data_IF_092916201291
#
_entry.id   IF_092916201291
#
_cell.length_a   1.000
_cell.length_b   1.000
_cell.length_c   1.000
_cell.angle_alpha   90.00
_cell.angle_beta   90.00
_cell.angle_gamma   90.00
#
_symmetry.space_group_name_H-M   'P 1'
#
loop_
_entity.id
_entity.type
_entity.pdbx_description
1 polymer ?
#
# COMPACT_ATOMS: atom_id res chain seq x y z
N UNK A 1 -11.65 -27.02 16.65
CA UNK A 1 -12.43 -26.88 17.75
C UNK A 1 -12.39 -25.42 17.35
N UNK A 2 -14.26 -24.76 17.62
CA UNK A 2 -14.97 -23.82 17.33
C UNK A 2 -14.72 -22.82 18.12
N UNK A 3 -13.51 -21.77 18.25
CA UNK A 3 -12.98 -20.37 18.44
C UNK A 3 -14.15 -19.68 19.68
N UNK A 4 -15.74 -19.84 18.68
CA UNK A 4 -16.16 -19.10 19.19
C UNK A 4 -17.70 -19.49 20.38
N UNK A 5 -16.82 -20.90 20.41
CA UNK A 5 -17.63 -21.53 21.95
C UNK A 5 -16.51 -21.40 22.90
N UNK A 6 -15.43 -21.15 22.98
CA UNK A 6 -14.50 -21.06 24.18
C UNK A 6 -14.60 -19.31 24.58
N UNK A 7 -15.31 -18.25 23.81
CA UNK A 7 -15.62 -17.02 24.13
C UNK A 7 -15.98 -16.99 25.78
N UNK A 8 -15.74 -15.82 26.14
CA UNK A 8 -16.94 -15.66 27.10
C UNK A 8 -17.59 -14.57 26.58
N UNK A 9 -18.95 -14.61 26.56
CA UNK A 9 -19.87 -14.31 26.19
C UNK A 9 -20.67 -12.74 26.59
N UNK A 10 -19.63 -12.43 27.94
CA UNK A 10 -19.93 -11.12 28.84
C UNK A 10 -18.53 -10.40 28.26
N UNK A 11 -17.84 -10.56 27.64
CA UNK A 11 -17.06 -9.63 27.03
C UNK A 11 -16.88 -9.05 25.92
N UNK A 12 -16.51 -7.97 25.23
CA UNK A 12 -16.26 -7.66 24.16
C UNK A 12 -14.54 -8.14 23.79
N UNK A 13 -14.64 -8.67 22.26
CA UNK A 13 -13.77 -8.74 21.68
C UNK A 13 -13.15 -8.24 20.23
N UNK A 14 -12.22 -8.05 19.61
CA UNK A 14 -11.58 -7.49 18.71
C UNK A 14 -10.44 -9.42 17.84
N UNK A 15 -11.51 -9.23 16.85
CA UNK A 15 -10.31 -10.28 16.12
C UNK A 15 -9.74 -10.05 14.52
N UNK A 16 -8.59 -10.21 14.70
CA UNK A 16 -7.61 -9.55 13.43
C UNK A 16 -7.61 -10.78 12.99
N UNK A 17 -7.90 -10.78 11.71
CA UNK A 17 -7.74 -11.95 10.29
C UNK A 17 -6.45 -11.65 9.50
N UNK A 18 -5.33 -11.86 9.41
CA UNK A 18 -5.05 -11.61 8.82
C UNK A 18 -4.23 -13.11 7.45
N UNK A 19 -5.19 -12.83 6.84
CA UNK A 19 -4.88 -13.64 5.39
C UNK A 19 -2.96 -13.65 4.41
N UNK A 20 -2.87 -14.44 4.23
CA UNK A 20 -1.30 -14.21 3.51
C UNK A 20 -1.42 -14.61 2.41
N UNK A 21 -3.18 -14.77 1.68
CA UNK A 21 -3.22 -14.62 -0.10
C UNK A 21 -3.56 -13.14 -0.30
N UNK A 22 -3.08 -12.67 -1.11
CA UNK A 22 -2.42 -13.30 -2.41
C UNK A 22 -0.92 -12.96 -2.27
N UNK A 23 -0.55 -13.34 -1.36
CA UNK A 23 0.90 -12.97 -1.45
C UNK A 23 1.60 -13.82 -2.85
N UNK A 24 2.72 -13.94 -3.09
CA UNK A 24 3.78 -14.84 -4.24
C UNK A 24 4.29 -15.96 -3.63
N UNK A 25 4.50 -16.83 -4.05
CA UNK A 25 4.78 -18.01 -3.35
C UNK A 25 5.95 -18.79 -3.88
N UNK A 26 6.34 -18.65 -4.98
CA UNK A 26 7.37 -19.21 -6.07
C UNK A 26 8.43 -18.88 -5.51
N UNK A 27 9.25 -17.75 -4.96
CA UNK A 27 10.20 -17.93 -4.01
C UNK A 27 10.20 -19.58 -3.14
N UNK A 28 9.24 -19.35 -2.03
CA UNK A 28 9.61 -19.78 -0.83
C UNK A 28 8.95 -21.54 -1.18
N UNK A 29 7.43 -21.47 -1.81
CA UNK A 29 7.43 -22.69 -1.92
C UNK A 29 7.18 -22.91 -3.63
N UNK A 30 7.78 -23.31 -4.43
CA UNK A 30 7.30 -23.49 -6.21
C UNK A 30 6.81 -24.15 -6.38
N UNK A 31 6.59 -25.00 -5.60
CA UNK A 31 5.75 -27.00 -5.87
C UNK A 31 4.53 -26.34 -5.87
N UNK A 32 4.06 -25.02 -5.08
CA UNK A 32 2.68 -24.62 -5.32
C UNK A 32 1.83 -23.53 -6.45
N UNK A 33 2.98 -23.36 -6.99
CA UNK A 33 2.97 -21.94 -8.23
C UNK A 33 3.12 -20.60 -7.47
N UNK A 34 3.23 -19.39 -8.26
CA UNK A 34 3.93 -18.20 -8.10
C UNK A 34 2.78 -17.64 -7.11
N UNK A 35 1.61 -17.82 -7.06
CA UNK A 35 0.97 -17.14 -5.86
C UNK A 35 0.22 -18.32 -4.84
N UNK A 36 0.89 -19.79 -4.94
CA UNK A 36 0.05 -20.66 -4.15
C UNK A 36 -1.09 -21.30 -4.79
N UNK A 37 -0.89 -21.09 -6.04
CA UNK A 37 -2.70 -20.91 -6.67
C UNK A 37 -3.09 -22.83 -6.59
N UNK A 38 -2.05 -23.62 -6.13
CA UNK A 38 -2.39 -24.89 -6.29
C UNK A 38 -2.05 -25.81 -4.94
N UNK A 39 -2.00 -25.15 -3.60
CA UNK A 39 -1.91 -24.96 -2.32
C UNK A 39 -3.79 -25.60 -2.11
N UNK A 40 -3.88 -27.20 -2.03
CA UNK A 40 -5.22 -27.31 -1.48
C UNK A 40 -6.01 -27.21 -2.52
N UNK A 41 -5.53 -27.55 -3.98
CA UNK A 41 -6.28 -27.66 -5.40
C UNK A 41 -6.69 -29.10 -4.92
N UNK A 42 -6.73 -30.25 -4.37
CA UNK A 42 -6.65 -31.80 -4.53
C UNK A 42 -5.98 -32.65 -5.81
N UNK A 43 -5.40 -31.84 -6.42
CA UNK A 43 -4.12 -32.43 -6.98
C UNK A 43 -3.32 -33.40 -6.51
N UNK A 44 -2.98 -34.15 -7.21
CA UNK A 44 -1.37 -35.04 -6.92
C UNK A 44 -0.35 -34.04 -6.07
N UNK A 45 -0.17 -34.57 -4.45
CA UNK A 45 0.72 -33.49 -3.81
C UNK A 45 0.72 -32.42 -3.67
N UNK A 46 -0.56 -31.90 -3.84
CA UNK A 46 -1.39 -30.54 -3.67
C UNK A 46 -1.82 -30.37 -1.77
N UNK A 47 -2.33 -31.35 -1.79
CA UNK A 47 -3.18 -31.63 -0.69
C UNK A 47 -4.74 -31.08 -0.81
N UNK A 48 -5.46 -30.85 -0.27
CA UNK A 48 -6.99 -30.67 -0.21
C UNK A 48 -7.52 -29.90 0.83
N UNK A 49 -8.00 -28.53 0.61
CA UNK A 49 -9.12 -27.83 1.63
C UNK A 49 -10.15 -27.88 1.50
N UNK A 50 -11.02 -28.71 2.61
CA UNK A 50 -12.15 -29.00 1.93
C UNK A 50 -13.09 -28.09 1.60
N UNK A 51 -13.10 -26.55 2.06
CA UNK A 51 -13.98 -25.81 2.30
C UNK A 51 -13.65 -24.60 0.93
N UNK A 52 -12.57 -25.07 0.43
CA UNK A 52 -12.33 -23.78 -0.87
C UNK A 52 -12.63 -25.11 -2.26
N UNK A 53 -13.17 -24.21 -3.37
CA UNK A 53 -13.43 -24.60 -4.67
C UNK A 53 -12.29 -23.70 -5.38
N UNK A 54 -11.48 -24.52 -6.16
CA UNK A 54 -10.40 -23.77 -6.95
C UNK A 54 -11.31 -23.42 -8.14
N UNK A 55 -11.26 -21.99 -8.23
CA UNK A 55 -11.59 -21.43 -9.53
C UNK A 55 -10.53 -21.14 -10.34
N UNK A 56 -10.42 -21.70 -11.90
CA UNK A 56 -8.94 -20.99 -12.57
C UNK A 56 -9.14 -20.26 -13.93
N UNK A 57 -8.11 -19.50 -13.91
CA UNK A 57 -8.41 -18.36 -14.93
C UNK A 57 -7.61 -18.80 -15.99
N UNK A 58 -8.23 -18.17 -17.24
CA UNK A 58 -7.37 -17.91 -18.39
C UNK A 58 -6.68 -17.15 -18.76
N UNK A 59 -4.93 -16.90 -19.46
CA UNK A 59 -4.08 -16.18 -19.22
C UNK A 59 -4.87 -14.56 -20.11
N UNK A 60 -5.86 -15.24 -21.38
CA UNK A 60 -6.78 -14.44 -22.01
C UNK A 60 -7.70 -13.79 -21.53
N UNK A 61 -8.47 -13.80 -20.82
CA UNK A 61 -9.65 -13.64 -19.77
C UNK A 61 -9.30 -12.85 -18.52
N UNK A 62 -7.94 -12.53 -18.23
CA UNK A 62 -7.33 -11.70 -16.97
C UNK A 62 -7.53 -9.80 -17.84
N UNK A 63 -7.31 -9.49 -16.76
CA UNK A 63 -7.38 -7.87 -17.01
C UNK A 63 -6.44 -7.70 -16.55
N UNK A 64 -5.34 -6.59 -17.56
CA UNK A 64 -4.00 -6.55 -16.86
C UNK A 64 -4.52 -5.21 -16.39
N UNK A 65 -3.55 -4.84 -14.85
CA UNK A 65 -3.68 -3.27 -15.02
C UNK A 65 -2.69 -2.45 -15.86
N UNK A 66 -2.88 -1.24 -16.14
CA UNK A 66 -2.08 -0.47 -17.01
C UNK A 66 -0.38 -0.34 -16.41
N UNK A 67 -0.24 -0.76 -15.59
CA UNK A 67 0.86 -0.53 -14.58
C UNK A 67 1.96 -1.66 -14.73
N UNK A 68 0.92 -2.83 -15.43
CA UNK A 68 1.83 -4.11 -15.68
C UNK A 68 2.12 -4.38 -17.00
N UNK A 69 3.56 -5.05 -17.09
CA UNK A 69 3.36 -5.31 -19.19
C UNK A 69 2.49 -6.62 -19.34
N UNK A 70 1.91 -6.14 -20.84
CA UNK A 70 0.88 -7.10 -21.43
C UNK A 70 1.79 -7.97 -21.64
N UNK A 71 2.05 -8.86 -21.84
CA UNK A 71 2.95 -9.97 -22.17
C UNK A 71 2.16 -11.60 -21.52
N UNK A 72 2.60 -12.48 -22.50
CA UNK A 72 2.26 -13.47 -21.86
C UNK A 72 2.60 -14.35 -20.52
N UNK A 73 3.78 -14.23 -20.30
CA UNK A 73 4.25 -14.24 -18.62
C UNK A 73 3.62 -13.77 -17.60
N UNK A 74 3.36 -12.00 -18.17
CA UNK A 74 2.01 -11.20 -16.99
C UNK A 74 0.92 -11.75 -16.89
N UNK A 75 0.55 -11.81 -18.02
CA UNK A 75 -1.20 -12.75 -17.99
C UNK A 75 -1.37 -13.86 -17.39
N UNK A 76 0.25 -15.22 -17.39
CA UNK A 76 -0.07 -15.95 -16.44
C UNK A 76 0.23 -15.82 -14.62
N UNK A 77 0.83 -15.02 -14.91
CA UNK A 77 1.30 -14.17 -13.22
C UNK A 77 -0.05 -13.71 -12.40
N UNK A 78 -1.18 -12.88 -13.57
CA UNK A 78 -2.41 -12.74 -12.97
C UNK A 78 -3.39 -13.06 -13.09
N UNK A 79 -3.49 -14.96 -13.75
CA UNK A 79 -4.17 -15.59 -13.83
C UNK A 79 -3.99 -16.62 -12.24
N UNK A 80 -2.69 -16.56 -12.06
CA UNK A 80 -2.33 -17.18 -10.75
C UNK A 80 -2.80 -16.69 -9.66
N UNK A 81 -2.61 -15.57 -9.47
CA UNK A 81 -3.00 -14.37 -8.53
C UNK A 81 -4.88 -14.17 -8.68
N UNK A 82 -5.47 -14.18 -9.68
CA UNK A 82 -6.80 -14.86 -9.73
C UNK A 82 -7.55 -15.69 -8.69
N UNK A 83 -6.69 -16.53 -9.31
CA UNK A 83 -7.07 -18.04 -8.85
C UNK A 83 -6.90 -17.97 -6.80
N UNK A 84 -6.03 -17.14 -6.58
CA UNK A 84 -6.06 -16.96 -5.18
C UNK A 84 -6.81 -15.98 -4.71
N UNK A 85 -7.03 -15.23 -5.27
CA UNK A 85 -7.87 -14.27 -4.93
C UNK A 85 -9.25 -14.50 -4.63
N UNK A 86 -9.61 -15.88 -5.81
CA UNK A 86 -10.94 -16.07 -5.32
C UNK A 86 -10.87 -17.48 -4.37
N UNK A 87 -9.77 -17.78 -3.92
CA UNK A 87 -9.71 -18.12 -2.36
C UNK A 87 -10.10 -17.65 -1.52
N UNK A 88 -9.42 -16.35 -1.32
CA UNK A 88 -9.47 -15.08 -0.86
C UNK A 88 -11.09 -14.75 -0.47
N UNK A 89 -11.53 -14.81 -1.30
CA UNK A 89 -13.38 -14.24 -1.61
C UNK A 89 -13.95 -15.16 -0.83
N UNK A 90 -13.87 -16.80 -1.41
CA UNK A 90 -14.70 -17.96 -0.63
C UNK A 90 -14.41 -17.79 0.86
N UNK A 91 -12.72 -17.48 1.44
CA UNK A 91 -12.98 -17.87 3.02
C UNK A 91 -13.85 -16.09 3.32
N UNK A 92 -13.84 -15.18 2.42
CA UNK A 92 -14.52 -14.16 2.99
C UNK A 92 -16.14 -13.72 2.51
N UNK A 93 -16.44 -14.93 1.53
CA UNK A 93 -17.91 -15.45 1.57
C UNK A 93 -18.37 -16.03 3.17
N UNK A 94 -17.89 -16.57 3.89
CA UNK A 94 -17.86 -16.90 4.81
C UNK A 94 -17.92 -16.48 6.15
N UNK A 95 -16.89 -14.94 5.77
CA UNK A 95 -16.58 -14.39 7.19
C UNK A 95 -17.01 -12.40 6.49
N UNK A 96 -17.90 -12.28 5.55
CA UNK A 96 -18.91 -10.94 5.04
C UNK A 96 -17.85 -10.54 3.41
N UNK A 97 -18.54 -9.64 2.62
CA UNK A 97 -18.31 -10.00 1.41
C UNK A 97 -17.74 -9.01 0.72
N UNK A 98 -16.89 -8.75 -0.92
CA UNK A 98 -16.87 -7.63 -1.98
C UNK A 98 -15.37 -7.28 -2.29
N UNK A 99 -15.10 -7.44 -3.69
CA UNK A 99 -14.04 -7.00 -3.96
C UNK A 99 -13.98 -6.15 -5.17
N UNK A 100 -13.12 -4.65 -5.00
CA UNK A 100 -12.61 -4.22 -6.56
C UNK A 100 -11.24 -3.59 -6.02
N UNK A 101 -10.28 -3.78 -7.01
CA UNK A 101 -8.88 -3.43 -6.59
C UNK A 101 -8.20 -2.24 -6.69
N UNK A 102 -8.11 -0.94 -5.82
CA UNK A 102 -7.21 -0.44 -5.29
C UNK A 102 -7.19 0.22 -3.62
N UNK A 103 -6.51 -0.64 -2.77
CA UNK A 103 -6.50 -0.44 -1.42
C UNK A 103 -7.80 -0.38 -0.74
N UNK A 104 -8.83 -1.28 -1.10
CA UNK A 104 -10.08 -1.57 -0.50
C UNK A 104 -9.81 -1.51 0.82
N UNK A 105 -11.24 -0.34 1.17
CA UNK A 105 -11.16 -0.68 2.48
C UNK A 105 -12.77 -0.38 2.56
N UNK A 106 -13.31 -1.27 3.52
CA UNK A 106 -14.61 -1.69 3.90
C UNK A 106 -15.11 -1.63 4.89
N UNK A 107 -15.70 -0.80 5.52
CA UNK A 107 -16.37 -0.57 7.19
C UNK A 107 -17.48 -0.98 6.93
N UNK A 108 -18.20 -1.86 8.07
CA UNK A 108 -19.71 -2.32 8.15
C UNK A 108 -19.60 -1.97 9.42
N UNK A 109 -20.83 -1.09 9.69
CA UNK A 109 -21.44 -0.36 10.96
C UNK A 109 -22.76 -1.04 11.22
N UNK A 110 -23.00 -1.82 12.31
CA UNK A 110 -24.43 -2.84 12.27
C UNK A 110 -25.48 -1.38 12.80
N UNK A 111 -25.58 -0.39 12.83
CA UNK A 111 -25.99 0.60 13.12
C UNK A 111 -26.16 1.22 11.29
N UNK A 112 -26.04 0.97 10.62
CA UNK A 112 -26.05 1.75 8.93
C UNK A 112 -27.23 0.90 8.71
N UNK A 113 -27.84 0.65 8.07
CA UNK A 113 -29.06 0.37 7.04
C UNK A 113 -29.32 0.71 5.56
N UNK A 114 -28.08 0.78 5.02
CA UNK A 114 -27.76 1.18 3.45
C UNK A 114 -26.38 0.65 2.89
N UNK A 115 -26.00 0.53 2.10
CA UNK A 115 -24.70 0.94 1.40
C UNK A 115 -24.33 2.10 0.77
N UNK A 116 -23.12 2.75 0.91
CA UNK A 116 -22.46 4.36 0.72
C UNK A 116 -21.33 3.86 0.07
N UNK A 117 -20.78 4.45 -1.04
CA UNK A 117 -19.52 4.49 -1.43
C UNK A 117 -19.13 6.36 -0.64
N UNK A 118 -17.88 6.15 -0.38
CA UNK A 118 -17.13 7.66 0.38
C UNK A 118 -16.15 7.76 -0.67
N UNK A 119 -16.32 9.42 -1.09
CA UNK A 119 -15.18 9.96 -1.78
C UNK A 119 -13.93 10.15 -0.92
N UNK A 120 -13.90 10.43 0.44
CA UNK A 120 -13.29 10.81 1.36
C UNK A 120 -11.61 10.18 1.23
N UNK A 121 -11.18 10.62 1.30
CA UNK A 121 -9.47 9.89 1.34
C UNK A 121 -9.15 9.31 2.67
N UNK A 122 -8.48 8.90 2.97
CA UNK A 122 -8.59 7.64 4.04
C UNK A 122 -7.03 7.23 3.95
N UNK A 123 -6.57 6.98 5.13
CA UNK A 123 -5.33 5.98 5.73
C UNK A 123 -5.52 4.81 6.17
N UNK A 124 -5.09 3.69 6.22
CA UNK A 124 -4.32 2.84 7.30
C UNK A 124 -4.19 3.38 8.88
N UNK A 125 -3.58 4.66 9.26
CA UNK A 125 -3.25 5.47 9.84
C UNK A 125 -4.47 5.44 10.67
N UNK A 126 -5.49 5.63 9.93
CA UNK A 126 -7.31 5.66 10.63
C UNK A 126 -7.64 4.43 11.25
N UNK A 127 -7.24 3.11 11.27
CA UNK A 127 -8.00 2.22 12.07
C UNK A 127 -7.43 1.93 13.11
N UNK A 128 -6.40 2.49 13.41
CA UNK A 128 -6.33 2.87 15.06
C UNK A 128 -7.22 3.54 15.64
N UNK A 129 -7.45 4.69 15.16
CA UNK A 129 -8.67 5.69 16.12
C UNK A 129 -9.66 5.27 16.21
N UNK A 130 -10.14 4.76 14.41
CA UNK A 130 -11.67 4.01 14.83
C UNK A 130 -12.15 3.20 15.88
N UNK A 131 -10.77 2.15 15.77
CA UNK A 131 -11.28 1.01 16.39
C UNK A 131 -11.15 1.51 18.47
N UNK A 132 -10.29 2.49 18.33
CA UNK A 132 -10.31 3.12 20.02
C UNK A 132 -11.93 3.42 20.13
N UNK A 133 -12.03 4.06 19.24
CA UNK A 133 -13.68 5.38 19.42
C UNK A 133 -14.96 4.42 19.51
N UNK A 134 -14.70 3.32 18.85
CA UNK A 134 -15.80 1.90 18.68
C UNK A 134 -16.03 1.56 20.15
N UNK A 135 -14.81 1.19 20.74
CA UNK A 135 -14.99 0.17 21.88
C UNK A 135 -14.95 1.30 22.71
N UNK A 136 -14.85 2.88 22.85
CA UNK A 136 -14.61 4.09 24.29
C UNK A 136 -13.51 3.98 24.82
N UNK A 137 -12.48 3.47 23.94
CA UNK A 137 -11.02 3.52 24.79
C UNK A 137 -9.78 4.78 24.26
N UNK A 138 -9.70 5.26 25.26
CA UNK A 138 -9.23 6.46 25.13
C UNK A 138 -7.24 6.47 24.62
N UNK A 139 -7.13 6.91 24.05
CA UNK A 139 -5.19 6.80 23.56
C UNK A 139 -4.73 7.24 24.49
N UNK A 140 -3.38 6.21 25.46
CA UNK A 140 -2.89 6.61 26.51
C UNK A 140 -1.76 8.20 26.48
N UNK A 141 -1.66 9.05 27.25
CA UNK A 141 -0.94 9.94 27.41
C UNK A 141 0.51 9.21 27.14
N UNK A 142 1.88 8.78 26.46
CA UNK A 142 2.82 8.02 26.68
C UNK A 142 4.16 8.82 25.33
N UNK A 143 4.98 8.81 25.88
CA UNK A 143 6.34 9.32 25.11
C UNK A 143 7.76 7.89 24.73
N UNK A 144 7.85 8.15 23.76
CA UNK A 144 9.10 7.31 23.14
C UNK A 144 10.17 8.06 22.92
N UNK A 145 11.31 7.76 23.75
CA UNK A 145 12.20 8.96 23.84
C UNK A 145 12.07 10.28 23.92
N UNK A 146 10.98 10.38 25.34
CA UNK A 146 10.85 11.67 25.56
C UNK A 146 10.17 12.32 24.56
N UNK A 147 9.55 12.13 23.51
CA UNK A 147 9.01 12.82 22.43
C UNK A 147 7.20 11.75 22.63
N UNK A 148 6.53 13.04 23.12
CA UNK A 148 4.81 12.42 23.27
C UNK A 148 4.87 11.93 21.96
N UNK A 149 3.86 11.24 21.90
CA UNK A 149 3.11 10.15 20.81
C UNK A 149 1.78 10.40 20.88
N UNK A 150 1.26 10.80 19.68
CA UNK A 150 0.29 11.22 18.77
C UNK A 150 -0.48 10.34 18.00
N UNK A 151 -1.57 10.34 17.56
CA UNK A 151 -2.16 9.27 16.28
C UNK A 151 -2.47 10.72 15.32
N UNK A 152 -1.70 10.34 14.13
CA UNK A 152 -2.04 11.20 13.21
C UNK A 152 -3.40 10.65 11.96
N UNK A 153 -3.68 9.85 12.20
CA UNK A 153 -5.08 9.20 11.93
C UNK A 153 -6.32 9.93 12.22
N UNK A 154 -7.09 10.05 11.88
CA UNK A 154 -8.49 9.87 12.62
C UNK A 154 -9.88 9.08 12.82
N UNK A 155 -10.87 9.06 13.41
CA UNK A 155 -11.97 8.11 13.30
C UNK A 155 -12.43 8.19 12.11
N UNK A 156 -13.14 7.11 11.44
CA UNK A 156 -13.97 6.84 10.70
C UNK A 156 -15.50 6.88 10.67
N UNK A 157 -15.90 6.57 11.86
CA UNK A 157 -17.56 6.23 12.64
C UNK A 157 -18.17 7.47 12.56
N UNK A 158 -17.67 8.69 12.11
CA UNK A 158 -17.93 9.65 12.03
C UNK A 158 -18.43 10.52 11.07
N UNK A 159 -17.61 9.71 9.29
CA UNK A 159 -17.34 10.15 8.11
C UNK A 159 -18.26 10.86 7.33
N UNK A 160 -19.42 10.70 7.65
CA UNK A 160 -21.30 11.29 7.47
C UNK A 160 -20.48 13.29 7.37
N UNK A 161 -20.05 13.48 8.77
CA UNK A 161 -20.08 14.91 9.36
C UNK A 161 -18.68 15.34 9.00
N UNK A 162 -17.73 14.69 8.87
CA UNK A 162 -16.54 14.57 8.92
C UNK A 162 -16.04 15.59 7.44
N UNK A 163 -15.00 16.91 7.69
CA UNK A 163 -14.86 17.70 6.59
C UNK A 163 -13.83 16.92 5.88
N UNK A 164 -14.00 16.76 4.55
CA UNK A 164 -13.36 15.41 3.68
C UNK A 164 -11.79 16.21 3.63
N UNK A 165 -10.62 15.02 4.05
CA UNK A 165 -9.43 15.05 4.08
C UNK A 165 -9.12 15.90 3.11
N UNK A 166 -7.76 17.09 2.98
CA UNK A 166 -6.92 17.48 2.59
C UNK A 166 -6.32 16.58 1.75
N UNK A 167 -5.61 15.92 2.78
CA UNK A 167 -4.28 14.74 2.20
C UNK A 167 -4.62 13.96 2.67
N UNK A 168 -4.00 12.58 2.66
CA UNK A 168 -3.10 11.45 3.62
C UNK A 168 -1.52 11.67 2.96
N UNK A 169 -0.94 10.43 4.00
CA UNK A 169 0.59 11.06 4.03
C UNK A 169 0.32 9.39 4.20
N UNK A 170 2.27 8.94 3.32
CA UNK A 170 2.62 7.88 3.69
C UNK A 170 4.06 8.47 3.74
N UNK A 171 4.63 6.64 4.30
CA UNK A 171 6.18 7.17 4.62
C UNK A 171 6.76 5.70 4.54
N UNK A 172 7.31 5.53 3.57
CA UNK A 172 8.77 4.02 3.09
C UNK A 172 9.69 4.12 3.52
N UNK A 173 10.34 2.99 3.84
CA UNK A 173 11.94 3.67 3.96
C UNK A 173 12.62 2.19 3.85
N UNK A 174 12.30 0.91 4.00
CA UNK A 174 12.98 -0.35 4.01
C UNK A 174 12.21 -1.50 3.51
N UNK A 175 12.84 -1.91 2.28
CA UNK A 175 11.97 -2.86 1.83
C UNK A 175 12.91 -4.01 1.32
N UNK A 176 12.94 -5.70 1.57
CA UNK A 176 13.81 -6.83 0.61
C UNK A 176 13.05 -6.69 -0.59
N UNK A 177 13.26 -6.17 -1.40
CA UNK A 177 12.61 -6.23 -3.31
C UNK A 177 12.86 -7.96 -4.18
N UNK A 178 13.95 -8.38 -3.29
CA UNK A 178 14.23 -10.05 -3.87
C UNK A 178 12.80 -10.81 -4.68
N UNK A 179 11.76 -10.88 -4.07
CA UNK A 179 11.25 -11.26 -4.54
C UNK A 179 10.42 -10.88 -5.69
N UNK A 180 10.39 -9.87 -5.61
CA UNK A 180 9.62 -9.04 -6.84
C UNK A 180 11.00 -9.47 -7.62
N UNK A 181 12.38 -9.19 -7.70
CA UNK A 181 12.92 -9.24 -9.05
C UNK A 181 13.07 -10.37 -9.62
N UNK A 182 12.44 -11.45 -8.65
CA UNK A 182 13.00 -12.62 -9.13
C UNK A 182 11.65 -13.39 -9.78
N UNK A 183 10.67 -12.90 -10.02
CA UNK A 183 9.45 -13.06 -10.26
C UNK A 183 9.46 -13.32 -11.95
N UNK A 184 8.47 -14.18 -12.67
CA UNK A 184 8.71 -14.84 -14.01
C UNK A 184 8.24 -13.23 -14.68
N UNK A 185 7.04 -12.16 -14.35
CA UNK A 185 6.95 -11.26 -14.98
C UNK A 185 8.34 -10.20 -14.90
N UNK A 186 8.78 -9.91 -14.16
CA UNK A 186 10.19 -9.00 -13.93
C UNK A 186 11.01 -9.60 -14.84
N UNK A 187 11.45 -10.71 -14.46
CA UNK A 187 12.63 -11.57 -15.77
C UNK A 187 12.03 -11.45 -17.45
N UNK A 188 10.98 -11.82 -17.45
CA UNK A 188 10.41 -11.25 -18.62
C UNK A 188 10.56 -9.60 -19.30
N UNK A 189 10.10 -9.12 -18.47
CA UNK A 189 10.67 -7.72 -18.53
C UNK A 189 12.02 -7.16 -18.80
N UNK A 190 12.91 -7.60 -17.87
CA UNK A 190 14.46 -7.43 -17.96
C UNK A 190 14.52 -8.12 -19.24
N UNK A 191 14.48 -9.64 -20.09
CA UNK A 191 14.70 -9.82 -20.47
C UNK A 191 14.29 -9.09 -21.83
N UNK A 192 13.41 -8.89 -22.67
CA UNK A 192 12.73 -7.44 -23.33
C UNK A 192 13.80 -6.49 -23.29
N UNK A 193 13.83 -6.04 -22.28
CA UNK A 193 15.11 -5.05 -22.38
C UNK A 193 16.03 -4.71 -22.75
N UNK A 194 16.64 -6.30 -22.22
CA UNK A 194 17.90 -6.43 -22.44
C UNK A 194 18.35 -7.07 -24.07
N UNK A 195 17.92 -7.49 -24.76
CA UNK A 195 17.43 -7.92 -26.35
C UNK A 195 17.17 -6.72 -27.12
N UNK A 196 16.90 -5.83 -26.51
CA UNK A 196 16.76 -4.65 -27.34
C UNK A 196 15.97 -4.66 -29.12
N UNK A 197 15.36 -5.27 -28.99
CA UNK A 197 14.25 -6.07 -30.27
C UNK A 197 13.12 -6.26 -30.03
N UNK A 198 12.77 -6.62 -28.68
CA UNK A 198 11.67 -7.20 -28.05
C UNK A 198 10.66 -5.89 -27.80
N UNK A 199 9.17 -5.58 -27.66
CA UNK A 199 8.54 -4.20 -27.43
C UNK A 199 8.46 -5.11 -25.80
N UNK A 200 8.51 -4.46 -24.51
CA UNK A 200 7.99 -4.60 -23.07
C UNK A 200 6.58 -4.51 -22.68
N UNK A 201 5.67 -3.80 -23.67
CA UNK A 201 4.32 -4.09 -23.27
C UNK A 201 4.06 -3.12 -22.26
N UNK A 202 5.40 -1.88 -21.84
CA UNK A 202 5.14 -1.57 -20.48
C UNK A 202 4.74 -0.02 -20.09
N UNK A 203 4.36 0.47 -19.76
CA UNK A 203 3.60 1.72 -20.08
C UNK A 203 5.23 2.83 -19.18
N UNK A 204 6.21 2.00 -18.77
CA UNK A 204 7.35 2.47 -18.36
C UNK A 204 8.37 2.19 -19.19
N UNK A 205 9.92 2.08 -18.88
CA UNK A 205 10.99 1.54 -19.18
C UNK A 205 11.54 1.08 -18.00
N UNK A 206 12.66 0.28 -17.86
CA UNK A 206 13.46 -0.16 -16.49
C UNK A 206 14.75 0.91 -16.30
N UNK A 207 15.06 2.00 -17.09
CA UNK A 207 15.92 3.28 -16.66
C UNK A 207 15.21 4.34 -16.14
N UNK A 208 13.77 4.66 -16.72
CA UNK A 208 12.90 5.98 -15.84
C UNK A 208 12.52 5.23 -13.95
N UNK A 209 12.40 3.70 -14.58
CA UNK A 209 12.06 3.16 -13.11
C UNK A 209 12.80 3.40 -12.02
N UNK A 210 13.98 3.04 -12.61
CA UNK A 210 15.29 2.92 -11.61
C UNK A 210 15.82 3.96 -11.30
N UNK A 211 15.85 5.42 -12.04
CA UNK A 211 16.31 6.27 -12.10
C UNK A 211 14.89 7.64 -11.84
N UNK A 212 14.69 7.73 -10.93
CA UNK A 212 13.52 8.32 -10.79
C UNK A 212 14.39 9.98 -10.33
N UNK A 213 13.23 11.46 -10.60
CA UNK A 213 13.58 12.68 -9.91
C UNK A 213 13.26 12.11 -7.84
N UNK A 214 13.75 13.48 -7.50
CA UNK A 214 13.68 13.70 -5.61
C UNK A 214 11.99 13.71 -6.03
N UNK A 215 11.92 14.92 -6.60
CA UNK A 215 10.09 15.09 -6.54
C UNK A 215 9.16 14.94 -7.89
N UNK A 216 8.50 13.77 -7.78
CA UNK A 216 7.32 13.96 -8.28
C UNK A 216 6.10 14.24 -8.26
N UNK A 217 5.45 15.28 -9.02
CA UNK A 217 3.84 16.00 -8.74
C UNK A 217 2.90 15.28 -10.12
N UNK A 218 2.18 14.88 -9.40
CA UNK A 218 0.87 13.76 -10.76
C UNK A 218 -0.17 14.52 -10.77
N UNK A 219 -0.87 15.16 -11.67
CA UNK A 219 -2.38 15.47 -11.49
C UNK A 219 -3.23 14.45 -12.10
N UNK A 220 -4.27 13.79 -11.08
CA UNK A 220 -4.64 12.73 -11.42
C UNK A 220 -5.74 12.81 -12.01
N UNK A 221 -6.62 13.96 -12.38
CA UNK A 221 -7.78 14.25 -13.08
C UNK A 221 -7.05 13.99 -14.89
N UNK A 222 -6.09 14.88 -15.08
CA UNK A 222 -5.66 14.74 -16.41
C UNK A 222 -4.46 13.86 -16.74
N UNK A 223 -3.75 13.07 -15.89
CA UNK A 223 -2.96 11.77 -15.76
C UNK A 223 -3.39 10.84 -14.43
N UNK A 224 -4.24 10.28 -14.74
CA UNK A 224 -4.74 9.14 -13.79
C UNK A 224 -3.56 8.08 -14.12
N UNK A 225 -2.56 8.40 -14.57
CA UNK A 225 -2.01 7.24 -14.93
C UNK A 225 -0.29 7.14 -14.62
N UNK A 226 -0.38 8.72 -13.81
CA UNK A 226 1.11 9.11 -13.30
C UNK A 226 2.26 9.08 -14.39
N UNK A 227 2.06 9.60 -15.88
CA UNK A 227 3.34 9.39 -16.52
C UNK A 227 3.62 10.49 -16.70
N UNK A 228 3.45 12.10 -16.28
CA UNK A 228 3.55 13.12 -16.42
C UNK A 228 3.87 14.15 -15.55
N UNK A 229 5.19 14.05 -14.96
CA UNK A 229 5.79 14.73 -13.78
C UNK A 229 6.12 16.35 -14.17
N UNK A 230 4.78 17.02 -13.66
CA UNK A 230 4.57 18.23 -13.77
C UNK A 230 5.08 19.21 -12.33
N UNK A 231 6.04 18.61 -11.51
CA UNK A 231 6.95 19.78 -10.82
C UNK A 231 7.69 20.50 -11.29
N UNK A 232 8.43 20.40 -12.23
CA UNK A 232 8.84 21.82 -12.85
C UNK A 232 8.08 22.50 -13.36
N UNK A 233 6.40 22.67 -14.04
CA UNK A 233 5.29 23.10 -14.26
C UNK A 233 5.26 24.31 -13.61
N UNK A 234 5.48 25.59 -14.08
CA UNK A 234 5.62 27.16 -13.05
C UNK A 234 3.84 27.07 -12.80
N UNK A 235 3.06 26.42 -13.33
CA UNK A 235 1.60 26.60 -13.24
C UNK A 235 1.17 25.94 -11.74
N UNK A 236 1.88 24.85 -11.71
CA UNK A 236 1.59 24.25 -10.21
C UNK A 236 2.64 24.70 -9.24
N UNK A 237 3.08 25.91 -9.33
CA UNK A 237 4.09 26.04 -8.51
C UNK A 237 3.83 26.36 -7.06
N UNK A 238 2.54 27.09 -6.97
CA UNK A 238 1.75 27.13 -5.68
C UNK A 238 1.31 25.92 -4.94
N UNK A 239 0.45 25.15 -5.96
CA UNK A 239 0.26 23.87 -5.58
C UNK A 239 1.27 22.64 -4.69
N UNK A 240 2.24 22.65 -5.34
CA UNK A 240 3.71 21.95 -5.39
C UNK A 240 4.12 22.87 -3.83
N UNK A 241 4.00 24.18 -3.24
CA UNK A 241 4.45 24.62 -2.62
C UNK A 241 3.84 24.16 -1.05
N UNK A 242 2.43 24.52 -1.44
CA UNK A 242 1.68 24.10 -0.03
C UNK A 242 1.59 22.37 0.30
N UNK A 243 1.69 21.30 -0.92
CA UNK A 243 1.61 20.10 -0.59
C UNK A 243 3.39 19.70 0.08
N UNK A 244 4.26 20.53 -0.12
CA UNK A 244 5.18 20.45 0.35
C UNK A 244 5.53 20.78 1.95
N UNK A 245 4.73 21.88 2.06
CA UNK A 245 4.43 22.26 3.59
C UNK A 245 4.04 21.43 4.70
N UNK A 246 2.67 20.66 3.98
CA UNK A 246 1.90 19.81 4.12
C UNK A 246 2.37 18.40 4.36
N UNK A 247 3.05 17.92 3.73
CA UNK A 247 4.16 16.51 4.29
C UNK A 247 5.50 17.14 5.24
N UNK A 248 5.75 18.57 5.18
CA UNK A 248 6.77 18.72 6.13
C UNK A 248 5.91 18.58 7.30
N UNK A 249 4.91 19.32 7.96
CA UNK A 249 4.05 20.07 8.94
C UNK A 249 4.11 18.19 9.36
N UNK A 250 3.27 17.18 8.42
CA UNK A 250 3.55 15.66 8.90
C UNK A 250 4.42 15.26 9.38
N UNK A 251 5.07 15.04 8.90
CA UNK A 251 6.89 14.93 9.39
C UNK A 251 6.97 15.16 10.64
N UNK A 252 7.03 16.55 10.63
CA UNK A 252 7.59 17.23 11.91
C UNK A 252 6.44 16.50 13.11
N UNK A 253 5.25 16.57 13.17
CA UNK A 253 3.91 15.88 13.96
C UNK A 253 4.36 14.52 14.13
N UNK A 254 4.61 13.47 13.15
CA UNK A 254 5.00 12.30 13.65
C UNK A 254 6.85 12.15 14.21
N UNK A 255 7.49 12.93 14.08
CA UNK A 255 8.79 13.11 14.55
C UNK A 255 9.47 12.39 13.66
N UNK A 256 9.51 12.31 12.36
CA UNK A 256 10.31 11.83 11.35
C UNK A 256 11.84 12.10 11.36
N UNK A 257 12.72 10.79 11.48
CA UNK A 257 13.92 10.96 11.56
C UNK A 257 14.91 11.49 10.06
N UNK A 258 14.14 11.28 9.33
CA UNK A 258 14.45 11.34 7.55
C UNK A 258 14.15 12.81 7.10
N UNK A 259 13.51 13.71 8.05
CA UNK A 259 12.85 15.48 8.15
C UNK A 259 13.91 15.73 7.03
N UNK A 260 15.26 15.85 8.10
CA UNK A 260 16.35 16.85 6.89
C UNK A 260 17.07 16.00 5.83
N UNK A 261 17.15 14.58 5.64
CA UNK A 261 17.90 14.04 4.20
C UNK A 261 16.75 14.30 3.26
N UNK A 262 17.88 14.38 2.12
CA UNK A 262 18.85 13.66 2.01
C UNK A 262 19.83 15.40 2.05
N UNK A 263 19.36 16.56 2.49
CA UNK A 263 20.17 17.70 1.60
C UNK A 263 20.76 17.97 2.91
N UNK A 264 20.26 17.81 4.53
CA UNK A 264 20.70 18.10 5.32
C UNK A 264 20.57 16.56 6.31
N UNK A 265 20.75 17.38 7.87
CA UNK A 265 21.28 16.63 9.09
C UNK A 265 20.23 16.87 10.21
N UNK A 266 19.97 16.17 10.69
CA UNK A 266 18.85 16.51 11.69
C UNK A 266 19.62 16.70 13.25
N UNK A 267 19.71 17.79 13.77
CA UNK A 267 20.12 18.46 14.59
C UNK A 267 19.57 18.38 16.09
N UNK A 268 19.81 17.48 16.87
CA UNK A 268 19.05 17.67 18.54
C UNK A 268 19.51 18.39 19.25
N UNK A 269 20.81 18.67 19.38
CA UNK A 269 20.98 20.12 19.65
C UNK A 269 21.78 21.04 19.34
N UNK A 270 22.11 22.24 19.72
CA UNK A 270 22.65 23.83 19.19
C UNK A 270 22.11 24.76 18.30
N UNK A 271 22.20 25.48 18.12
CA UNK A 271 21.48 26.34 17.03
C UNK A 271 20.01 26.32 16.24
N UNK A 272 20.18 25.12 15.63
CA UNK A 272 19.25 24.44 15.00
C UNK A 272 18.40 23.59 15.70
N UNK A 273 18.30 23.30 16.70
CA UNK A 273 17.85 22.23 17.48
C UNK A 273 16.28 22.09 17.58
N UNK A 274 15.92 23.62 17.10
CA UNK A 274 13.88 23.70 16.76
C UNK A 274 13.58 23.68 15.46
N UNK A 275 14.56 24.05 14.81
CA UNK A 275 14.37 24.17 13.09
C UNK A 275 15.36 22.82 12.46
N UNK A 276 14.60 22.38 12.00
CA UNK A 276 15.33 20.91 11.53
C UNK A 276 15.91 21.16 9.78
N UNK A 277 15.15 22.10 9.37
CA UNK A 277 14.79 22.73 8.07
C UNK A 277 16.47 23.88 8.01
N UNK A 278 16.89 24.28 8.78
CA UNK A 278 18.28 24.88 8.78
C UNK A 278 19.59 24.30 9.19
N UNK A 279 19.25 23.07 9.24
CA UNK A 279 21.20 21.94 9.30
C UNK A 279 21.42 22.04 7.90
N UNK A 280 22.91 22.04 8.59
CA UNK A 280 24.17 21.74 7.53
C UNK A 280 23.63 21.43 6.03
N UNK A 281 23.83 22.01 5.29
CA UNK A 281 23.36 21.45 4.30
C UNK A 281 24.52 20.44 3.84
N UNK A 282 24.46 19.21 3.79
CA UNK A 282 25.47 17.46 3.12
C UNK A 282 24.78 16.85 2.50
N UNK A 283 25.82 16.82 0.62
CA UNK A 283 24.97 16.19 0.16
C UNK A 283 25.72 14.81 0.22
N UNK A 284 25.12 13.73 1.47
CA UNK A 284 24.83 12.25 1.63
C UNK A 284 24.73 11.52 0.06
N UNK A 285 25.06 11.40 -0.46
CA UNK A 285 25.02 10.92 -2.22
C UNK A 285 24.72 9.13 -1.48
N UNK A 286 24.58 8.48 -0.13
CA UNK A 286 24.20 7.48 -0.10
C UNK A 286 22.40 7.19 0.44
N UNK A 287 21.57 7.99 0.64
CA UNK A 287 20.33 7.73 0.97
C UNK A 287 19.33 8.47 -0.60
N UNK A 288 18.79 7.94 -1.74
CA UNK A 288 18.10 8.47 -2.38
C UNK A 288 16.44 8.18 -1.93
N UNK A 289 15.77 9.80 -1.49
CA UNK A 289 14.96 9.35 -0.86
C UNK A 289 14.05 10.48 -2.35
N UNK A 290 12.94 9.73 -2.80
CA UNK A 290 12.22 10.16 -3.46
C UNK A 290 10.82 10.83 -2.82
N UNK A 291 10.10 11.47 -3.40
CA UNK A 291 9.03 12.42 -2.65
C UNK A 291 8.11 12.34 -4.14
N UNK A 292 7.19 11.65 -3.74
CA UNK A 292 5.98 11.69 -5.01
C UNK A 292 4.41 12.51 -4.35
N UNK A 293 3.90 13.29 -4.75
CA UNK A 293 2.78 13.87 -4.43
C UNK A 293 1.91 14.28 -5.59
N UNK A 294 0.70 13.36 -5.27
CA UNK A 294 -0.37 13.56 -5.86
C UNK A 294 -1.81 14.67 -5.67
N UNK A 295 -2.01 15.13 -6.61
CA UNK A 295 -3.21 15.98 -7.05
C UNK A 295 -4.87 15.05 -7.44
#
# INVERSE_FOLDING_TARGET
MNFFSTLNHSQPFFLYVAFHDPHRCGHTNPEYGEFCEKFGNGEEGMGIIPDWKPEHYKPEDVIVPYFIPDTPTARADIAAQYTTLSRLDQVEEQIFMILEWRNLFLMHLPQQTYSQVSEEMVSLLDIVPTVLEWFNVKYPDYKLNGMPVQLSGKSLLQSASLKKSEAVFASHNLHEVTIFFISPTFQDLLNRTVEKKKETHWYKNLTDYYYRPEWELFDLEKDSNERHNVVNNAAYHSIRATLQKMLLDWQISTNDPWICSPSGVLENKGRFKENPLHAFHFIMEFDIIHIQISI
#
